data_IF_724486462915
#
_entry.id   IF_724486462915
#
_cell.length_a   1.000
_cell.length_b   1.000
_cell.length_c   1.000
_cell.angle_alpha   90.00
_cell.angle_beta   90.00
_cell.angle_gamma   90.00
#
_symmetry.space_group_name_H-M   'P 1'
#
loop_
_entity.id
_entity.type
_entity.pdbx_description
1 polymer ?
#
# COMPACT_ATOMS: atom_id res chain seq x y z
N UNK A 1 46.00 49.82 16.97
CA UNK A 1 45.03 49.48 16.20
C UNK A 1 44.13 48.68 15.95
N UNK A 2 43.02 48.66 15.12
CA UNK A 2 42.00 48.82 14.76
C UNK A 2 41.61 47.40 14.20
N UNK A 3 41.02 46.26 14.88
CA UNK A 3 41.19 45.04 14.23
C UNK A 3 39.06 45.38 13.44
N UNK A 4 39.08 45.57 12.65
CA UNK A 4 37.78 45.72 11.79
C UNK A 4 37.65 44.50 11.48
N UNK A 5 36.53 43.84 12.37
CA UNK A 5 35.92 42.35 11.72
C UNK A 5 34.74 42.70 10.93
N UNK A 6 34.99 42.34 9.81
CA UNK A 6 33.90 42.37 8.32
C UNK A 6 32.73 41.05 8.70
N UNK A 7 31.78 41.52 9.23
CA UNK A 7 30.86 40.83 9.60
C UNK A 7 30.07 40.28 8.17
N UNK A 8 30.15 39.41 7.19
CA UNK A 8 29.81 38.60 6.14
C UNK A 8 27.98 37.68 5.95
N UNK A 9 26.85 38.50 5.62
CA UNK A 9 25.81 37.76 6.15
C UNK A 9 25.76 37.17 5.41
N UNK A 10 25.59 35.40 5.22
CA UNK A 10 25.38 34.44 4.47
C UNK A 10 23.89 34.43 4.29
N UNK A 11 23.13 34.71 3.20
CA UNK A 11 22.02 34.84 3.65
C UNK A 11 21.60 33.13 2.72
N UNK A 12 21.32 32.02 4.03
CA UNK A 12 20.96 30.87 3.34
C UNK A 12 19.40 30.67 2.89
N UNK A 13 18.73 30.99 2.06
CA UNK A 13 18.17 30.23 1.75
C UNK A 13 18.21 29.15 1.00
N UNK A 14 17.31 28.06 2.71
CA UNK A 14 17.37 26.72 2.29
C UNK A 14 15.87 26.25 2.56
N UNK A 15 15.15 25.95 1.72
CA UNK A 15 14.22 24.81 1.22
C UNK A 15 13.19 24.96 2.80
N UNK A 16 11.90 25.23 1.64
CA UNK A 16 10.42 24.93 2.47
C UNK A 16 10.60 23.65 2.82
N UNK A 17 10.23 22.91 3.86
CA UNK A 17 9.89 21.74 4.33
C UNK A 17 8.75 20.78 3.21
N UNK A 18 9.22 20.07 2.52
CA UNK A 18 8.44 19.15 1.96
C UNK A 18 7.53 18.57 3.13
N UNK A 19 6.16 18.88 2.66
CA UNK A 19 5.81 17.61 3.84
C UNK A 19 6.17 16.76 3.78
N UNK A 20 6.55 15.86 4.78
CA UNK A 20 5.97 14.61 5.28
C UNK A 20 5.04 13.92 5.37
N UNK A 21 4.35 13.61 4.61
CA UNK A 21 3.36 12.99 4.66
C UNK A 21 3.55 12.01 5.97
N UNK A 22 2.82 12.11 6.90
CA UNK A 22 2.75 11.34 7.88
C UNK A 22 2.32 10.61 7.52
N UNK A 23 3.56 9.47 7.94
CA UNK A 23 2.76 7.60 7.74
C UNK A 23 1.49 7.09 8.13
N UNK A 24 0.52 7.10 7.10
CA UNK A 24 -0.69 6.73 7.86
C UNK A 24 -0.49 6.12 8.80
N UNK A 25 -1.41 5.82 10.04
CA UNK A 25 -0.92 5.03 10.94
C UNK A 25 -1.70 3.63 10.36
N UNK A 26 -0.91 2.36 10.41
CA UNK A 26 -1.55 0.88 9.78
C UNK A 26 -2.76 0.76 9.79
N UNK A 27 -3.98 0.78 8.86
CA UNK A 27 -5.09 0.55 9.60
C UNK A 27 -5.06 -1.23 10.03
N UNK A 28 -5.62 -1.40 10.63
CA UNK A 28 -6.67 -3.10 11.04
C UNK A 28 -6.36 -3.82 9.91
N UNK A 29 -6.87 -3.62 8.88
CA UNK A 29 -6.51 -4.09 7.22
C UNK A 29 -4.70 -4.30 6.93
N UNK A 30 -4.14 -3.24 6.77
CA UNK A 30 -3.05 -3.23 6.77
C UNK A 30 -1.91 -4.19 7.89
N UNK A 31 -2.43 -3.53 9.12
CA UNK A 31 -1.65 -4.61 10.50
C UNK A 31 -1.93 -6.12 10.32
N UNK A 32 -2.96 -6.49 9.66
CA UNK A 32 -3.24 -7.75 10.05
C UNK A 32 -2.52 -8.94 9.20
N UNK A 33 -2.27 -8.28 7.70
CA UNK A 33 -1.38 -8.61 6.76
C UNK A 33 0.13 -8.47 6.70
N UNK A 34 0.42 -7.56 7.33
CA UNK A 34 1.75 -7.75 8.08
C UNK A 34 2.02 -8.56 9.55
N UNK A 35 1.03 -8.86 10.05
CA UNK A 35 1.10 -9.86 11.54
C UNK A 35 1.17 -10.81 10.91
N UNK A 36 0.39 -11.41 9.69
CA UNK A 36 0.50 -12.47 8.40
C UNK A 36 2.25 -12.68 7.92
N UNK A 37 3.20 -11.99 7.75
CA UNK A 37 4.17 -11.94 7.36
C UNK A 37 4.66 -11.05 6.06
N UNK A 38 3.79 -10.32 5.77
CA UNK A 38 3.67 -9.91 4.40
C UNK A 38 5.06 -8.77 4.27
N UNK A 39 5.52 -8.71 5.40
CA UNK A 39 6.73 -7.63 5.67
C UNK A 39 6.28 -6.37 5.37
N UNK A 40 7.25 -4.91 5.35
CA UNK A 40 6.07 -3.60 5.21
C UNK A 40 5.58 -3.37 4.31
N UNK A 41 4.68 -3.15 4.00
CA UNK A 41 3.61 -3.23 3.02
C UNK A 41 3.44 -1.25 2.61
N UNK A 42 3.78 -0.45 3.02
CA UNK A 42 3.87 0.83 2.97
C UNK A 42 4.98 1.14 1.94
N UNK A 43 5.67 0.36 1.86
CA UNK A 43 7.00 0.34 0.62
C UNK A 43 6.94 -0.74 -0.22
N UNK A 44 5.53 -1.45 -0.56
CA UNK A 44 5.77 -2.33 -1.19
C UNK A 44 4.71 -1.87 -2.36
N UNK A 45 5.10 -2.68 -3.78
CA UNK A 45 3.68 -2.14 -4.76
C UNK A 45 2.72 -2.86 -4.39
N UNK A 46 1.85 -2.58 -5.48
CA UNK A 46 0.44 -3.11 -5.64
C UNK A 46 0.38 -4.67 -6.17
N UNK A 47 1.64 -4.43 -7.03
CA UNK A 47 2.12 -5.90 -7.76
C UNK A 47 2.25 -6.78 -6.48
N UNK A 48 3.50 -6.14 -6.23
CA UNK A 48 3.96 -7.41 -4.81
C UNK A 48 3.30 -7.64 -3.86
N UNK A 49 2.57 -6.97 -3.35
CA UNK A 49 1.34 -6.97 -3.05
C UNK A 49 0.18 -8.21 -3.17
N UNK A 50 -0.42 -8.35 -5.00
CA UNK A 50 -1.25 -9.09 -5.23
C UNK A 50 0.03 -10.24 -5.34
N UNK A 51 1.53 -10.58 -5.80
CA UNK A 51 2.03 -11.97 -6.49
C UNK A 51 1.94 -12.46 -4.41
N UNK A 52 1.88 -11.57 -3.67
CA UNK A 52 1.96 -12.40 -2.07
C UNK A 52 0.97 -12.85 -1.90
N UNK A 53 0.09 -12.40 -2.08
CA UNK A 53 -1.60 -12.99 -1.55
C UNK A 53 -1.94 -13.93 -2.57
N UNK A 54 -1.29 -14.23 -3.79
CA UNK A 54 -2.05 -15.51 -4.47
C UNK A 54 -1.22 -16.48 -3.73
N UNK A 55 -0.27 -16.55 -2.93
CA UNK A 55 0.36 -17.55 -2.41
C UNK A 55 -0.57 -17.63 -0.57
N UNK A 56 -1.32 -16.24 -0.83
CA UNK A 56 -2.12 -16.47 0.51
C UNK A 56 -3.69 -16.71 0.38
N UNK A 57 -4.31 -17.58 -0.67
CA UNK A 57 -5.62 -16.91 -0.68
C UNK A 57 -6.52 -17.45 -0.18
N UNK A 58 -6.15 -17.96 1.56
CA UNK A 58 -7.43 -17.71 2.23
C UNK A 58 -7.54 -16.23 3.48
N UNK A 59 -6.29 -15.61 3.42
CA UNK A 59 -6.11 -14.66 3.62
C UNK A 59 -6.48 -13.36 3.23
N UNK A 60 -6.53 -13.18 1.78
CA UNK A 60 -6.81 -13.01 0.36
C UNK A 60 -8.39 -12.48 0.74
N UNK A 61 -9.11 -13.79 0.76
CA UNK A 61 -10.40 -13.79 1.20
C UNK A 61 -10.91 -13.19 2.34
N UNK A 62 -10.13 -13.05 3.06
CA UNK A 62 -10.92 -12.76 4.17
C UNK A 62 -10.70 -11.18 4.36
N UNK A 63 -8.89 -10.62 4.13
CA UNK A 63 -8.90 -9.16 3.74
C UNK A 63 -10.20 -8.89 2.65
N UNK A 64 -10.18 -9.10 1.44
CA UNK A 64 -11.02 -8.78 0.57
C UNK A 64 -12.50 -8.84 1.41
N UNK A 65 -13.22 -9.52 1.99
CA UNK A 65 -15.03 -9.16 2.94
C UNK A 65 -14.09 -7.74 3.19
N UNK A 66 -13.54 -7.67 4.27
CA UNK A 66 -13.59 -6.38 5.05
C UNK A 66 -12.79 -5.33 4.47
N UNK A 67 -12.11 -5.39 3.10
CA UNK A 67 -12.26 -4.32 2.29
C UNK A 67 -13.43 -3.87 1.66
N UNK A 68 -14.34 -4.83 1.28
CA UNK A 68 -15.45 -4.36 0.70
C UNK A 68 -16.38 -3.66 1.87
N UNK A 69 -16.43 -4.05 2.91
CA UNK A 69 -17.18 -3.41 3.99
C UNK A 69 -16.94 -1.82 4.34
N UNK A 70 -15.23 -1.79 4.10
CA UNK A 70 -15.45 -0.29 4.58
C UNK A 70 -15.01 0.60 3.20
N UNK A 71 -14.74 0.41 1.96
CA UNK A 71 -14.76 0.62 1.01
C UNK A 71 -15.79 2.07 -0.06
N UNK A 72 -17.02 1.59 1.29
CA UNK A 72 -18.27 2.77 0.96
C UNK A 72 -17.96 3.84 1.61
N UNK A 73 -17.04 3.67 3.01
CA UNK A 73 -17.14 5.15 3.84
C UNK A 73 -15.77 5.69 3.75
N UNK A 74 -15.01 5.74 2.73
CA UNK A 74 -13.48 5.86 2.36
C UNK A 74 -13.78 7.00 1.65
N UNK A 75 -12.45 7.88 1.08
CA UNK A 75 -12.64 8.74 0.95
C UNK A 75 -12.16 8.90 -0.66
N UNK A 76 -12.43 9.43 -1.89
CA UNK A 76 -12.13 8.82 -3.43
C UNK A 76 -10.59 8.68 -3.13
N UNK A 77 -9.46 9.19 -2.36
CA UNK A 77 -8.31 8.68 -2.91
C UNK A 77 -7.72 7.45 -1.74
N UNK A 78 -8.58 7.50 -1.17
CA UNK A 78 -8.39 6.15 -0.29
C UNK A 78 -7.64 5.10 -0.84
N UNK A 79 -7.90 4.74 -2.21
CA UNK A 79 -7.33 4.01 -3.17
C UNK A 79 -5.82 3.56 -2.95
N UNK A 80 -5.05 5.28 -2.82
CA UNK A 80 -3.84 5.83 -3.47
C UNK A 80 -3.21 4.86 -2.10
N UNK A 81 -3.96 4.78 -0.95
CA UNK A 81 -2.99 5.08 0.64
C UNK A 81 -2.50 3.41 0.33
N UNK A 82 -1.67 3.12 1.48
CA UNK A 82 -1.38 1.67 1.72
C UNK A 82 -2.74 0.41 2.19
N UNK A 83 -3.67 1.09 2.62
CA UNK A 83 -5.24 -0.14 3.06
C UNK A 83 -5.46 -0.38 1.80
N UNK A 84 -5.63 0.91 0.53
CA UNK A 84 -6.44 0.84 -0.77
C UNK A 84 -5.54 -0.25 -1.50
N UNK A 85 -4.24 0.22 -1.52
CA UNK A 85 -3.67 -0.89 -2.41
C UNK A 85 -3.68 -2.17 -2.00
N UNK A 86 -3.74 -3.05 -0.85
CA UNK A 86 -3.60 -3.98 0.04
C UNK A 86 -4.93 -4.51 -0.39
N UNK A 87 -6.19 -3.82 0.11
CA UNK A 87 -7.44 -4.32 -1.01
C UNK A 87 -7.75 -4.12 -2.26
N UNK A 88 -7.11 -3.75 -2.76
CA UNK A 88 -7.24 -3.67 -4.43
C UNK A 88 -6.48 -4.62 -4.77
N UNK A 89 -5.14 -5.51 -4.03
CA UNK A 89 -4.43 -6.47 -4.49
C UNK A 89 -5.25 -7.81 -3.92
N UNK A 90 -5.64 -7.63 -2.66
CA UNK A 90 -6.51 -9.19 -2.20
C UNK A 90 -7.70 -9.34 -2.95
N UNK A 91 -8.35 -7.92 -3.76
CA UNK A 91 -9.74 -8.33 -4.15
C UNK A 91 -9.22 -8.82 -5.84
N UNK A 92 -8.00 -8.43 -6.46
CA UNK A 92 -7.72 -8.52 -7.69
C UNK A 92 -6.64 -10.68 -7.65
N UNK A 93 -5.74 -10.73 -6.59
CA UNK A 93 -5.71 -12.03 -6.07
C UNK A 93 -6.71 -13.25 -6.36
N UNK A 94 -7.86 -12.53 -5.85
CA UNK A 94 -8.78 -14.01 -5.52
C UNK A 94 -9.83 -14.11 -6.88
N UNK A 95 -9.16 -13.45 -7.49
CA UNK A 95 -9.75 -13.26 -8.70
C UNK A 95 -9.71 -14.73 -10.07
N UNK A 96 -8.29 -14.65 -9.91
CA UNK A 96 -7.51 -15.36 -10.82
C UNK A 96 -7.64 -16.89 -9.73
N UNK A 97 -8.13 -17.34 -8.60
CA UNK A 97 -8.06 -18.94 -8.50
C UNK A 97 -9.40 -19.46 -8.67
N UNK A 98 -10.95 -18.49 -8.99
CA UNK A 98 -11.97 -19.11 -9.19
C UNK A 98 -12.35 -20.02 -10.30
N UNK A 99 -11.96 -19.91 -11.43
CA UNK A 99 -12.23 -20.70 -12.72
C UNK A 99 -11.06 -21.63 -12.64
N UNK A 100 -11.98 -23.04 -12.16
CA UNK A 100 -11.35 -24.01 -13.13
C UNK A 100 -11.44 -24.43 -14.12
N UNK A 101 -10.46 -24.29 -15.24
CA UNK A 101 -10.21 -24.55 -16.43
C UNK A 101 -11.16 -25.93 -16.86
N UNK A 102 -12.30 -25.56 -17.14
CA UNK A 102 -13.04 -26.85 -17.66
C UNK A 102 -12.31 -26.62 -19.21
N UNK A 103 -11.13 -27.97 -19.67
CA UNK A 103 -10.68 -28.16 -20.50
C UNK A 103 -11.84 -28.99 -20.80
N UNK A 104 -12.70 -28.39 -21.93
CA UNK A 104 -13.79 -28.50 -22.95
C UNK A 104 -13.01 -30.00 -23.63
N UNK A 105 -13.45 -31.09 -23.07
CA UNK A 105 -13.23 -32.56 -23.60
C UNK A 105 -14.00 -32.80 -24.81
N UNK A 106 -13.59 -32.04 -26.33
CA UNK A 106 -14.27 -32.40 -27.25
C UNK A 106 -13.10 -33.00 -28.15
N UNK A 107 -13.38 -34.04 -27.73
CA UNK A 107 -13.23 -35.16 -28.59
C UNK A 107 -13.62 -35.05 -30.02
N UNK A 108 -12.25 -35.14 -31.06
CA UNK A 108 -12.86 -34.72 -32.10
C UNK A 108 -12.92 -36.77 -33.07
#
# INVERSE_FOLDING_TARGET
>A
MKRAWMTVPVLVLVGAPQGCKKAEPPSPIVKKVEDAGSGDLSRASTKSINDWFTKHQNLAKEIKKECLEVQNSKPADWRDTTEGRVCSAAISSTLIGNEPIRTDDKKY
#
